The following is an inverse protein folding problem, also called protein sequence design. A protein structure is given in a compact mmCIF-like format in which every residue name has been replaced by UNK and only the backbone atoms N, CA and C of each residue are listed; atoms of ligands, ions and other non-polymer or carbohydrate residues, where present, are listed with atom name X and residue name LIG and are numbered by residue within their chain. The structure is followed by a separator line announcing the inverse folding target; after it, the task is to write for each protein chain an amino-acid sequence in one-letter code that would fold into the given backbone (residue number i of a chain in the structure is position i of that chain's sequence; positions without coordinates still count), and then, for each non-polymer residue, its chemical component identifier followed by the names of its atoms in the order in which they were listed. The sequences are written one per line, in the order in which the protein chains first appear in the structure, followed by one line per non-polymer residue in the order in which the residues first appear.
data_IF_002464205021
#
_entry.id   IF_002464205021
#
_cell.length_a   1.000
_cell.length_b   1.000
_cell.length_c   1.000
_cell.angle_alpha   90.00
_cell.angle_beta   90.00
_cell.angle_gamma   90.00
#
_symmetry.space_group_name_H-M   'P 1'
#
loop_
_entity.id
_entity.type
_entity.pdbx_description
1 polymer ?
#
# COMPACT_ATOMS: atom_id res chain seq x y z
N UNK A 1 -8.92 5.01 -1.73
CA UNK A 1 -9.92 4.10 -0.96
C UNK A 1 -10.13 4.62 0.66
N UNK A 2 -11.29 4.44 1.21
CA UNK A 2 -12.21 5.13 2.46
C UNK A 2 -12.70 4.30 3.16
N UNK A 3 -13.84 3.19 2.90
CA UNK A 3 -14.55 2.11 2.83
C UNK A 3 -13.81 1.16 3.40
N UNK A 4 -14.08 0.70 4.64
CA UNK A 4 -13.29 -0.62 5.50
C UNK A 4 -13.65 -1.77 4.76
N UNK A 5 -14.94 -2.06 4.05
CA UNK A 5 -15.26 -3.01 3.21
C UNK A 5 -14.63 -3.38 2.08
N UNK A 6 -13.56 -2.34 1.62
CA UNK A 6 -12.91 -2.41 0.49
C UNK A 6 -11.50 -3.04 1.06
N UNK A 7 -10.99 -2.04 2.17
CA UNK A 7 -9.71 -2.82 2.79
C UNK A 7 -9.77 -4.05 2.90
N UNK A 8 -11.04 -4.85 3.25
CA UNK A 8 -11.22 -6.14 3.91
C UNK A 8 -11.42 -6.97 2.31
N UNK A 9 -11.90 -6.98 1.71
CA UNK A 9 -12.11 -7.12 -0.19
C UNK A 9 -10.56 -7.18 -0.51
N UNK A 10 -9.28 -6.33 -0.81
CA UNK A 10 -8.09 -6.39 -1.14
C UNK A 10 -7.67 -7.68 -0.60
N UNK A 11 -7.30 -7.23 0.98
CA UNK A 11 -6.43 -7.90 2.18
C UNK A 11 -7.25 -9.25 2.00
N UNK A 12 -8.27 -9.93 1.60
CA UNK A 12 -8.39 -11.04 1.53
C UNK A 12 -8.82 -11.59 0.01
N UNK A 13 -8.67 -11.19 -1.00
CA UNK A 13 -8.77 -12.13 -2.24
C UNK A 13 -7.63 -11.63 -3.04
N UNK A 14 -7.22 -10.53 -2.50
CA UNK A 14 -5.61 -9.59 -3.23
C UNK A 14 -4.54 -10.96 -3.02
N UNK A 15 -3.63 -10.48 -3.95
CA UNK A 15 -2.49 -11.09 -4.09
C UNK A 15 -1.71 -10.54 -3.29
N UNK A 16 -0.32 -10.87 -2.05
CA UNK A 16 0.42 -10.14 -1.06
C UNK A 16 1.85 -10.42 -0.93
N UNK A 17 2.55 -9.21 -0.76
CA UNK A 17 3.87 -9.17 -0.58
C UNK A 17 4.41 -8.69 0.69
N UNK A 18 4.94 -9.00 1.59
CA UNK A 18 5.55 -8.78 2.63
C UNK A 18 7.00 -8.40 2.71
N UNK A 19 7.64 -7.15 3.06
CA UNK A 19 8.56 -6.72 2.92
C UNK A 19 9.47 -6.21 4.60
N UNK A 20 10.75 -5.53 5.28
CA UNK A 20 11.51 -5.26 6.20
C UNK A 20 9.94 -4.17 7.30
N UNK A 21 9.45 -3.33 6.36
CA UNK A 21 8.95 -2.20 6.76
C UNK A 21 7.21 -2.19 6.28
N UNK A 22 7.00 -3.17 5.03
CA UNK A 22 5.63 -2.71 4.53
C UNK A 22 5.01 -4.56 3.93
N UNK A 23 3.98 -4.32 4.24
CA UNK A 23 3.29 -5.55 3.43
C UNK A 23 2.50 -4.70 2.42
N UNK A 24 2.08 -5.47 0.91
CA UNK A 24 1.46 -5.10 0.10
C UNK A 24 0.88 -6.12 -0.34
N UNK A 25 -0.94 -5.96 -0.44
CA UNK A 25 -1.97 -6.04 -0.86
C UNK A 25 -2.33 -5.73 -2.39
N UNK A 26 -2.39 -6.40 -3.48
CA UNK A 26 -3.11 -5.89 -4.64
C UNK A 26 -3.90 -6.79 -5.07
N UNK A 27 -5.02 -6.32 -5.53
CA UNK A 27 -6.48 -6.94 -6.51
C UNK A 27 -6.63 -6.52 -7.66
N UNK A 28 -6.55 -6.99 -8.55
CA UNK A 28 -6.85 -6.58 -9.82
C UNK A 28 -7.99 -6.60 -10.01
N UNK A 29 -9.12 -5.46 -10.83
CA UNK A 29 -10.53 -5.62 -11.14
C UNK A 29 -10.46 -6.50 -12.41
N UNK A 30 -11.66 -6.68 -12.25
CA UNK A 30 -12.19 -7.36 -13.64
C UNK A 30 -12.81 -6.82 -14.52
N UNK A 31 -13.13 -5.83 -14.31
CA UNK A 31 -13.58 -4.52 -15.06
C UNK A 31 -12.83 -3.28 -15.38
N UNK A 32 -11.39 -3.36 -15.67
CA UNK A 32 -10.54 -2.46 -15.49
C UNK A 32 -10.44 -0.62 -15.94
N UNK A 33 -11.79 -0.72 -16.71
CA UNK A 33 -11.76 0.35 -17.37
C UNK A 33 -13.06 0.73 -16.70
N UNK A 34 -14.03 0.39 -15.97
CA UNK A 34 -15.20 1.38 -15.26
C UNK A 34 -15.13 1.57 -13.62
N UNK A 35 -13.58 0.17 -12.90
CA UNK A 35 -13.18 0.75 -12.04
C UNK A 35 -11.54 1.83 -11.88
N UNK A 36 -11.98 2.71 -11.54
CA UNK A 36 -10.77 3.80 -10.89
C UNK A 36 -9.72 2.85 -10.02
N UNK A 37 -8.64 2.84 -10.18
CA UNK A 37 -7.23 2.33 -9.28
C UNK A 37 -7.42 3.37 -8.04
N UNK A 38 -7.11 2.43 -6.93
CA UNK A 38 -7.71 2.40 -5.55
C UNK A 38 -6.44 2.43 -4.58
N UNK A 39 -6.05 3.30 -3.88
CA UNK A 39 -4.68 3.19 -3.05
C UNK A 39 -5.20 3.44 -1.45
N UNK A 40 -5.54 2.54 -0.64
CA UNK A 40 -5.69 2.52 0.79
C UNK A 40 -4.47 2.29 2.21
N UNK A 41 -3.73 2.82 2.95
CA UNK A 41 -2.96 2.86 3.60
C UNK A 41 -3.55 2.35 4.93
N UNK A 42 -3.01 1.06 5.76
CA UNK A 42 -2.88 0.49 6.99
C UNK A 42 -2.09 0.74 7.67
N UNK A 43 -2.06 1.91 8.41
CA UNK A 43 -0.65 2.22 9.75
C UNK A 43 -1.70 1.98 11.02
N UNK A 44 -0.64 0.68 11.27
CA UNK A 44 -1.18 -0.06 13.26
C UNK A 44 -0.87 0.98 14.30
N UNK A 45 -1.42 0.70 15.49
CA UNK A 45 -0.91 0.99 16.73
C UNK A 45 0.56 0.93 17.01
N UNK A 46 0.86 -0.26 16.39
CA UNK A 46 2.43 -0.53 16.58
C UNK A 46 3.79 -0.20 16.15
N UNK A 47 2.81 0.74 15.04
CA UNK A 47 3.95 1.86 14.19
C UNK A 47 4.68 3.06 15.63
N UNK A 48 3.82 2.99 15.98
CA UNK A 48 3.82 4.46 17.14
C UNK A 48 2.23 5.32 17.51
N UNK A 49 2.62 6.08 18.13
CA UNK A 49 1.77 7.34 18.51
C UNK A 49 1.10 8.20 17.26
N UNK A 50 -0.01 9.12 17.31
CA UNK A 50 -1.04 9.46 15.95
C UNK A 50 0.01 10.49 15.00
N UNK A 51 1.22 11.04 15.56
CA UNK A 51 2.01 11.82 15.18
C UNK A 51 3.18 10.99 14.09
N UNK A 52 3.37 9.87 14.46
CA UNK A 52 4.31 9.00 13.69
C UNK A 52 3.59 8.52 12.80
N UNK A 53 2.18 7.87 13.15
CA UNK A 53 1.41 6.84 12.01
C UNK A 53 0.75 8.20 11.13
N UNK A 54 0.87 9.30 11.42
CA UNK A 54 0.21 10.14 10.24
C UNK A 54 1.43 10.64 9.59
N UNK A 55 2.73 10.70 10.32
CA UNK A 55 4.14 11.34 8.95
C UNK A 55 4.13 9.67 8.09
N UNK A 56 3.92 8.95 8.63
CA UNK A 56 4.33 7.43 7.90
C UNK A 56 3.21 7.14 6.69
N UNK A 57 1.58 7.89 7.26
CA UNK A 57 0.72 7.63 6.31
C UNK A 57 1.12 8.81 5.05
N UNK A 58 1.80 9.66 5.75
CA UNK A 58 2.01 11.20 4.46
C UNK A 58 3.06 10.78 3.78
N UNK A 59 4.11 10.30 4.06
CA UNK A 59 5.45 9.30 3.43
C UNK A 59 4.82 8.44 2.30
N UNK A 60 4.38 7.42 2.71
CA UNK A 60 3.66 6.50 1.92
C UNK A 60 2.74 7.08 1.01
N UNK A 61 2.06 8.43 1.18
CA UNK A 61 1.41 9.01 0.02
C UNK A 61 2.13 9.59 -1.14
N UNK A 62 3.39 9.56 -0.77
CA UNK A 62 3.85 10.54 -1.33
C UNK A 62 5.02 9.47 -2.55
N UNK A 63 5.36 8.25 -1.64
CA UNK A 63 6.12 7.65 -2.30
C UNK A 63 5.07 6.70 -3.48
N UNK A 64 3.82 6.28 -2.85
CA UNK A 64 2.88 5.99 -4.25
C UNK A 64 2.70 6.78 -5.07
N UNK A 65 2.44 7.70 -4.91
CA UNK A 65 1.87 8.70 -5.80
C UNK A 65 2.92 8.82 -7.51
N UNK A 66 4.05 8.61 -6.70
CA UNK A 66 5.35 8.45 -8.16
C UNK A 66 5.21 6.92 -8.67
N UNK A 67 4.39 5.77 -8.13
CA UNK A 67 4.24 4.87 -8.92
C UNK A 67 2.97 4.00 -9.16
N UNK A 68 2.05 5.30 -9.40
CA UNK A 68 0.54 5.11 -9.61
C UNK A 68 0.57 4.72 -11.10
N UNK A 69 1.40 4.79 -11.88
CA UNK A 69 1.21 4.86 -13.44
C UNK A 69 2.12 3.71 -13.60
N UNK A 70 2.92 2.59 -13.06
CA UNK A 70 2.96 1.41 -13.14
C UNK A 70 1.94 0.22 -12.40
N UNK A 71 0.74 0.48 -11.95
CA UNK A 71 -0.16 -0.56 -11.72
C UNK A 71 -0.92 0.09 -12.73
N UNK A 72 -1.35 -1.38 -13.38
CA UNK A 72 -2.43 -1.66 -13.90
C UNK A 72 -4.05 -1.07 -13.69
N UNK A 73 -4.52 -0.16 -14.75
CA UNK A 73 -6.28 0.05 -14.33
C UNK A 73 -7.10 -0.76 -13.53
N UNK A 74 -7.65 0.06 -12.78
CA UNK A 74 -8.75 -1.04 -11.84
C UNK A 74 -7.85 -1.61 -10.65
N UNK A 75 -6.91 -1.71 -10.45
CA UNK A 75 -5.61 -2.04 -9.09
C UNK A 75 -6.56 -0.99 -7.96
N UNK A 76 -6.35 -2.06 -7.04
CA UNK A 76 -7.19 -1.49 -5.29
C UNK A 76 -5.62 -2.50 -4.72
N UNK A 77 -5.19 -1.31 -4.18
CA UNK A 77 -3.95 -1.68 -3.44
C UNK A 77 -4.04 -1.00 -2.15
N UNK A 78 -3.58 -2.25 -1.12
CA UNK A 78 -3.26 -1.32 0.09
C UNK A 78 -1.91 -2.03 0.81
N UNK A 79 -1.67 -0.77 1.14
CA UNK A 79 -0.33 -0.47 1.38
C UNK A 79 -0.03 -0.90 3.22
N UNK A 80 -0.03 -1.85 4.15
CA UNK A 80 0.05 -1.96 5.58
C UNK A 80 1.20 -1.65 6.02
N UNK A 81 1.63 -0.73 7.10
CA UNK A 81 2.85 0.04 7.64
C UNK A 81 3.27 -1.25 8.58
N UNK A 82 4.08 -1.53 8.72
CA UNK A 82 4.66 -2.30 10.16
C UNK A 82 5.90 -1.60 11.32
N UNK A 83 6.03 -1.74 12.13
CA UNK A 83 6.57 -1.19 13.40
C UNK A 83 7.71 -0.59 12.84
N UNK A 84 8.76 -1.50 11.80
CA UNK A 84 9.64 -0.46 11.65
C UNK A 84 9.87 0.26 10.64
N UNK A 85 8.19 0.95 9.93
CA UNK A 85 8.23 1.74 9.13
C UNK A 85 8.37 2.93 9.59
N UNK A 86 7.96 3.15 11.07
CA UNK A 86 8.20 4.46 12.04
C UNK A 86 9.39 5.34 11.66
N UNK A 87 10.63 4.51 11.99
CA UNK A 87 11.76 5.07 11.74
C UNK A 87 12.47 5.31 10.13
N UNK A 88 11.83 4.79 9.36
CA UNK A 88 12.02 4.54 8.05
C UNK A 88 12.01 5.64 7.15
N UNK A 89 12.84 6.20 6.58
CA UNK A 89 12.87 7.72 4.89
C UNK A 89 12.16 7.16 4.19
N UNK A 90 11.60 7.68 3.10
CA UNK A 90 10.80 7.26 2.52
C UNK A 90 11.73 7.36 0.87
N UNK A 91 12.85 6.96 0.68
CA UNK A 91 13.97 5.84 -0.09
C UNK A 91 13.73 4.56 0.49
N UNK A 92 13.86 4.18 1.67
CA UNK A 92 13.46 3.23 2.25
C UNK A 92 12.49 2.40 2.10
N UNK A 93 11.14 2.98 2.43
CA UNK A 93 9.68 2.73 1.91
C UNK A 93 9.45 2.84 0.32
N UNK A 94 10.14 3.27 -0.15
CA UNK A 94 9.95 3.59 -1.81
C UNK A 94 11.18 1.70 -2.04
N UNK A 95 11.94 1.94 -1.74
CA UNK A 95 12.70 0.51 -1.93
C UNK A 95 11.84 -0.91 -1.71
N UNK A 96 11.32 -1.12 -0.66
CA UNK A 96 10.31 -2.37 0.02
C UNK A 96 9.04 -1.63 -0.90
N UNK A 97 8.52 -0.74 -0.96
CA UNK A 97 7.02 -1.05 -1.82
C UNK A 97 7.15 -1.29 -3.92
N UNK A 98 8.71 -1.38 -4.32
CA UNK A 98 9.08 -1.60 -5.36
C UNK A 98 9.15 -2.86 -5.38
N UNK A 99 9.60 -3.46 -4.78
CA UNK A 99 10.26 -4.57 -4.40
C UNK A 99 8.97 -5.86 -4.52
N UNK A 100 7.88 -4.65 -2.99
CA UNK A 100 6.38 -5.70 -3.53
C UNK A 100 5.95 -5.52 -4.55
N UNK A 101 5.69 -4.90 -5.12
CA UNK A 101 4.94 -4.08 -6.48
C UNK A 101 5.41 -5.24 -7.35
N UNK A 102 6.68 -5.59 -7.39
CA UNK A 102 7.21 -6.17 -8.89
C UNK A 102 6.84 -7.77 -8.48
N UNK A 103 6.98 -8.30 -6.81
CA UNK A 103 6.61 -9.58 -6.89
C UNK A 103 5.07 -9.91 -6.97
N UNK A 104 3.85 -9.10 -7.19
CA UNK A 104 2.44 -9.03 -6.58
C UNK A 104 2.02 -8.78 -7.92
N UNK A 105 2.91 -7.95 -9.14
CA UNK A 105 2.08 -7.97 -10.35
C UNK A 105 2.70 -8.89 -10.97
N UNK A 106 4.05 -9.32 -11.00
CA UNK A 106 4.32 -10.89 -11.80
C UNK A 106 3.35 -11.72 -12.00
#
# INVERSE_FOLDING_TARGET
MTRSQDFGLVVRRGRRAGRSRLVVHVLKSAQPTLDPSKVGFVVSKAVGNSVVRHRVSRRLRHVVRERLDVLPPGTSLVVRALAPSADADSAELGRDLDAALHKVLR
#
